data_IF_258057324574
#
_entry.id   IF_258057324574
#
_cell.length_a   1.000
_cell.length_b   1.000
_cell.length_c   1.000
_cell.angle_alpha   90.00
_cell.angle_beta   90.00
_cell.angle_gamma   90.00
#
_symmetry.space_group_name_H-M   'P 1'
#
loop_
_entity.id
_entity.type
_entity.pdbx_description
1 polymer ?
#
# COMPACT_ATOMS: atom_id res chain seq x y z
N UNK A 1 22.76 22.08 22.63
CA UNK A 1 23.10 21.98 20.81
C UNK A 1 23.64 20.33 21.14
N UNK A 2 22.56 19.22 20.69
CA UNK A 2 22.74 17.82 20.71
C UNK A 2 23.40 17.51 19.01
N UNK A 3 24.83 16.92 19.19
CA UNK A 3 25.76 17.15 17.87
C UNK A 3 25.21 15.37 17.87
N UNK A 4 24.65 15.75 16.74
CA UNK A 4 24.56 13.95 15.78
C UNK A 4 25.80 13.17 15.73
N UNK A 5 26.13 12.32 16.03
CA UNK A 5 27.09 11.43 15.77
C UNK A 5 26.72 11.22 13.86
N UNK A 6 27.81 11.19 13.56
CA UNK A 6 28.14 11.10 11.49
C UNK A 6 29.10 9.66 11.61
N UNK A 7 28.37 9.12 10.93
CA UNK A 7 29.68 8.74 10.24
C UNK A 7 30.73 8.54 9.63
N UNK A 8 31.97 7.96 10.07
CA UNK A 8 33.46 8.57 9.01
C UNK A 8 32.83 9.13 7.64
N UNK A 9 32.06 8.52 6.59
CA UNK A 9 31.55 9.10 5.31
C UNK A 9 30.38 9.69 5.42
N UNK A 10 30.26 10.67 5.96
CA UNK A 10 29.11 11.61 6.04
C UNK A 10 27.78 11.33 6.19
N UNK A 11 27.29 9.82 5.67
CA UNK A 11 26.22 9.35 5.92
C UNK A 11 25.74 8.90 7.38
N UNK A 12 24.33 9.51 7.18
CA UNK A 12 23.21 8.85 8.52
C UNK A 12 23.41 7.52 8.55
N UNK A 13 23.91 7.04 9.83
CA UNK A 13 23.78 5.49 10.15
C UNK A 13 22.47 4.87 9.72
N UNK A 14 22.05 3.91 9.33
CA UNK A 14 20.96 3.00 8.87
C UNK A 14 20.61 2.90 10.60
N UNK A 15 19.44 2.94 10.78
CA UNK A 15 18.53 2.33 12.46
C UNK A 15 18.79 1.29 12.64
N UNK A 16 18.98 0.60 13.81
CA UNK A 16 18.78 -0.89 14.35
C UNK A 16 17.80 -1.00 14.56
N UNK A 17 17.74 -2.24 14.58
CA UNK A 17 16.39 -3.03 15.13
C UNK A 17 17.13 -3.99 16.41
N UNK A 18 16.56 -4.37 17.10
CA UNK A 18 16.77 -5.92 18.00
C UNK A 18 15.42 -6.15 17.87
N UNK A 19 15.54 -7.15 17.81
CA UNK A 19 14.39 -8.20 17.74
C UNK A 19 14.41 -9.52 18.58
N UNK A 20 13.66 -9.55 19.89
CA UNK A 20 13.35 -11.24 20.66
C UNK A 20 12.61 -12.12 20.17
N UNK A 21 13.11 -13.10 19.42
CA UNK A 21 12.69 -14.44 18.51
C UNK A 21 12.09 -15.50 19.63
N UNK A 22 11.79 -17.01 19.36
CA UNK A 22 11.03 -17.68 20.28
C UNK A 22 12.12 -18.27 19.34
N UNK A 23 13.16 -19.78 20.49
CA UNK A 23 14.04 -20.13 19.72
C UNK A 23 13.51 -21.12 19.43
N UNK A 24 12.46 -21.37 18.58
CA UNK A 24 12.52 -22.85 17.65
C UNK A 24 12.46 -21.57 16.02
N UNK A 25 12.18 -20.28 16.27
CA UNK A 25 12.14 -19.58 14.92
C UNK A 25 13.43 -19.29 14.89
N UNK A 26 14.30 -18.85 16.08
CA UNK A 26 15.65 -18.44 15.94
C UNK A 26 16.63 -19.86 15.04
N UNK A 27 16.12 -21.15 15.28
CA UNK A 27 16.95 -22.34 15.16
C UNK A 27 16.51 -22.52 13.51
N UNK A 28 15.28 -22.39 13.03
CA UNK A 28 14.70 -22.59 11.43
C UNK A 28 15.64 -21.06 11.15
N UNK A 29 15.58 -20.07 11.32
CA UNK A 29 16.21 -18.92 10.68
C UNK A 29 17.76 -19.66 10.57
N UNK A 30 18.59 -20.25 11.61
CA UNK A 30 19.74 -20.36 11.19
C UNK A 30 20.10 -21.69 10.44
N UNK A 31 19.28 -22.33 10.29
CA UNK A 31 18.97 -23.62 9.21
C UNK A 31 19.20 -23.24 7.86
N UNK A 32 18.37 -21.70 7.29
CA UNK A 32 18.03 -21.07 6.44
C UNK A 32 19.08 -20.51 5.95
N UNK A 33 20.04 -19.79 6.78
CA UNK A 33 21.02 -19.28 6.91
C UNK A 33 22.44 -19.85 6.26
N UNK A 34 22.05 -20.89 6.98
CA UNK A 34 23.11 -22.11 6.79
C UNK A 34 23.44 -22.50 5.23
N UNK A 35 21.86 -22.81 4.77
CA UNK A 35 21.58 -23.51 3.41
C UNK A 35 22.17 -22.37 2.31
N UNK A 36 22.04 -21.07 2.78
CA UNK A 36 21.97 -20.46 1.70
C UNK A 36 23.49 -19.73 1.69
N UNK A 37 24.57 -20.16 2.60
CA UNK A 37 25.85 -19.75 3.14
C UNK A 37 25.55 -17.66 3.41
N UNK A 38 24.71 -17.60 4.29
CA UNK A 38 24.53 -15.88 4.89
C UNK A 38 24.36 -16.25 6.02
N UNK A 39 24.44 -14.71 6.40
CA UNK A 39 24.51 -14.74 8.25
C UNK A 39 23.23 -14.65 8.21
N UNK A 40 22.75 -15.05 9.74
CA UNK A 40 21.63 -14.98 10.47
C UNK A 40 20.84 -13.59 9.87
N UNK A 41 21.50 -12.47 10.69
CA UNK A 41 21.01 -11.20 10.23
C UNK A 41 20.85 -10.64 8.98
N UNK A 42 21.23 -11.13 7.55
CA UNK A 42 21.56 -10.81 6.03
C UNK A 42 19.94 -11.61 5.80
N UNK A 43 19.88 -13.06 6.45
CA UNK A 43 18.87 -13.71 5.96
C UNK A 43 17.28 -13.00 6.44
N UNK A 44 17.47 -12.85 7.38
CA UNK A 44 16.41 -11.84 8.41
C UNK A 44 16.43 -11.14 7.80
N UNK A 45 17.21 -10.12 7.06
CA UNK A 45 16.66 -8.56 6.24
C UNK A 45 16.01 -9.17 5.00
N UNK A 46 16.52 -10.08 4.41
CA UNK A 46 16.06 -10.49 3.29
C UNK A 46 14.75 -10.96 3.23
N UNK A 47 14.23 -11.83 4.16
CA UNK A 47 12.61 -12.41 4.62
C UNK A 47 12.12 -11.44 4.74
N UNK A 48 12.29 -10.27 5.45
CA UNK A 48 11.46 -8.91 5.82
C UNK A 48 11.38 -8.11 4.72
N UNK A 49 12.25 -8.23 3.94
CA UNK A 49 12.10 -7.09 2.97
C UNK A 49 11.00 -8.23 1.51
N UNK A 50 11.17 -9.16 1.02
CA UNK A 50 10.23 -9.76 0.56
C UNK A 50 9.18 -9.71 1.09
N UNK A 51 9.39 -10.03 2.70
CA UNK A 51 7.23 -10.11 3.23
C UNK A 51 6.71 -8.44 3.19
N UNK A 52 7.18 -7.72 3.22
CA UNK A 52 7.28 -6.02 3.06
C UNK A 52 6.45 -6.34 1.53
N UNK A 53 7.25 -6.58 0.67
CA UNK A 53 6.96 -6.47 -0.86
C UNK A 53 5.72 -6.87 -1.18
N UNK A 54 5.69 -8.66 -0.57
CA UNK A 54 4.51 -9.40 -0.81
C UNK A 54 2.92 -8.74 -0.27
N UNK A 55 3.47 -7.78 0.70
CA UNK A 55 2.28 -7.46 1.54
C UNK A 55 1.01 -6.20 0.67
N UNK A 56 2.85 -5.64 0.61
CA UNK A 56 2.33 -4.21 -0.57
C UNK A 56 1.61 -4.71 -1.84
N UNK A 57 2.49 -5.63 -2.56
CA UNK A 57 1.83 -6.18 -3.86
C UNK A 57 -0.06 -7.02 -3.37
N UNK A 58 -0.09 -7.30 -2.43
CA UNK A 58 -1.09 -8.27 -1.92
C UNK A 58 -1.73 -7.00 -1.25
N UNK A 59 -1.88 -6.23 -1.09
CA UNK A 59 -2.44 -4.71 -0.60
C UNK A 59 -3.16 -4.34 -1.87
N UNK A 60 -1.99 -3.59 -2.91
CA UNK A 60 -2.30 -3.57 -4.22
C UNK A 60 -3.42 -4.48 -5.29
N UNK A 61 -3.84 -5.59 -4.86
CA UNK A 61 -4.26 -6.86 -5.91
C UNK A 61 -5.53 -6.80 -4.61
N UNK A 62 -5.78 -6.30 -3.50
CA UNK A 62 -6.58 -6.40 -2.61
C UNK A 62 -7.33 -5.36 -2.49
N UNK A 63 -7.19 -3.85 -2.84
CA UNK A 63 -7.83 -3.15 -3.84
C UNK A 63 -8.87 -3.53 -4.41
N UNK A 64 -10.19 -3.97 -3.55
CA UNK A 64 -11.21 -4.48 -4.17
C UNK A 64 -11.42 -3.78 -5.70
N UNK A 65 -11.84 -4.81 -6.86
CA UNK A 65 -12.25 -4.46 -7.74
C UNK A 65 -13.58 -3.62 -7.49
N UNK A 66 -13.26 -2.08 -8.10
CA UNK A 66 -14.56 -1.46 -7.93
C UNK A 66 -15.81 -2.54 -8.44
N UNK A 67 -16.63 -2.26 -7.38
CA UNK A 67 -17.54 -3.01 -8.57
C UNK A 67 -18.63 -2.72 -9.58
N UNK A 68 -19.31 -3.72 -10.41
CA UNK A 68 -20.30 -3.18 -11.23
C UNK A 68 -21.15 -1.68 -10.99
N UNK A 69 -21.12 -1.38 -9.87
CA UNK A 69 -22.17 -0.58 -9.56
C UNK A 69 -21.47 0.43 -9.00
N UNK A 70 -20.29 0.59 -8.62
CA UNK A 70 -19.09 1.67 -8.79
C UNK A 70 -18.61 2.29 -9.31
N UNK A 71 -17.93 1.13 -10.31
CA UNK A 71 -17.40 1.89 -11.94
C UNK A 71 -18.39 2.51 -12.43
N UNK A 72 -20.08 2.03 -12.79
CA UNK A 72 -21.22 2.87 -12.94
C UNK A 72 -21.01 3.97 -12.66
N UNK A 73 -21.83 4.21 -11.00
CA UNK A 73 -21.71 5.72 -10.51
C UNK A 73 -20.75 6.82 -10.46
N UNK A 74 -19.45 5.96 -10.34
CA UNK A 74 -17.67 6.81 -10.84
C UNK A 74 -18.24 7.37 -12.56
N UNK A 75 -18.83 6.35 -13.26
CA UNK A 75 -18.70 7.23 -14.75
C UNK A 75 -19.94 8.12 -14.81
N UNK A 76 -20.56 7.94 -14.50
CA UNK A 76 -22.20 9.15 -14.22
C UNK A 76 -21.38 10.44 -12.98
N UNK A 77 -21.08 10.31 -12.15
CA UNK A 77 -20.47 11.28 -11.66
C UNK A 77 -19.27 12.63 -12.21
N UNK A 78 -18.55 11.48 -13.30
CA UNK A 78 -17.29 12.31 -14.23
C UNK A 78 -18.37 12.94 -15.30
N UNK A 79 -19.58 12.34 -15.71
CA UNK A 79 -19.70 13.76 -16.47
C UNK A 79 -20.46 14.44 -16.80
N UNK A 80 -20.30 15.22 -17.10
CA UNK A 80 -20.67 16.56 -17.25
C UNK A 80 -22.25 16.75 -17.44
N UNK A 81 -22.68 17.47 -16.51
CA UNK A 81 -24.14 17.66 -16.74
C UNK A 81 -24.62 18.32 -17.79
N UNK A 82 -24.92 17.75 -18.54
CA UNK A 82 -25.45 18.12 -19.97
C UNK A 82 -27.33 17.81 -20.18
N UNK A 83 -27.67 19.00 -20.86
CA UNK A 83 -29.03 18.67 -20.95
C UNK A 83 -28.94 17.45 -22.45
N UNK A 84 -30.22 16.87 -21.62
CA UNK A 84 -30.72 15.68 -22.64
C UNK A 84 -31.33 16.41 -24.02
N UNK A 85 -30.85 15.70 -24.93
CA UNK A 85 -31.00 16.68 -26.30
C UNK A 85 -32.40 16.11 -26.47
N UNK A 86 -33.48 17.50 -26.22
CA UNK A 86 -34.63 16.95 -26.47
C UNK A 86 -35.96 17.46 -25.51
N UNK A 87 -35.01 17.98 -23.94
CA UNK A 87 -36.17 17.76 -23.13
C UNK A 87 -36.67 19.52 -23.27
N UNK A 88 -37.83 19.61 -23.29
CA UNK A 88 -38.27 21.12 -23.61
C UNK A 88 -38.37 22.05 -22.66
N UNK A 89 -37.80 22.98 -22.84
CA UNK A 89 -37.38 24.33 -22.27
C UNK A 89 -38.37 24.92 -21.16
N UNK A 90 -39.26 24.27 -20.97
CA UNK A 90 -40.91 25.04 -20.27
C UNK A 90 -41.55 23.81 -20.20
N UNK A 91 -41.76 23.67 -18.65
CA UNK A 91 -42.96 22.80 -18.10
C UNK A 91 -44.19 24.52 -18.12
N UNK A 92 -44.94 24.74 -18.64
CA UNK A 92 -46.23 25.56 -17.93
C UNK A 92 -47.16 24.72 -17.20
N UNK A 93 -46.85 24.72 -15.72
CA UNK A 93 -48.30 24.13 -15.10
C UNK A 93 -49.53 25.23 -15.08
N UNK A 94 -50.68 24.43 -15.05
CA UNK A 94 -51.85 25.31 -15.72
C UNK A 94 -52.16 25.79 -14.39
N UNK A 95 -52.57 27.19 -14.34
CA UNK A 95 -52.69 27.53 -12.77
C UNK A 95 -54.38 28.00 -13.21
N UNK A 96 -55.74 27.23 -12.76
CA UNK A 96 -56.97 27.88 -12.72
C UNK A 96 -57.37 29.46 -12.33
N UNK A 97 -57.73 29.93 -12.54
CA UNK A 97 -58.27 31.42 -12.25
C UNK A 97 -59.45 31.18 -11.02
#
# INVERSE_FOLDING_TARGET
MPTRQTSASGKPKSPRIQVVLPEDLCARLTALAESESRTVSNMARVLIQQGVQRQEQGQAAAEKPLTREERFRSALESQQPRRLRGAPRRLRLYRPG
#
